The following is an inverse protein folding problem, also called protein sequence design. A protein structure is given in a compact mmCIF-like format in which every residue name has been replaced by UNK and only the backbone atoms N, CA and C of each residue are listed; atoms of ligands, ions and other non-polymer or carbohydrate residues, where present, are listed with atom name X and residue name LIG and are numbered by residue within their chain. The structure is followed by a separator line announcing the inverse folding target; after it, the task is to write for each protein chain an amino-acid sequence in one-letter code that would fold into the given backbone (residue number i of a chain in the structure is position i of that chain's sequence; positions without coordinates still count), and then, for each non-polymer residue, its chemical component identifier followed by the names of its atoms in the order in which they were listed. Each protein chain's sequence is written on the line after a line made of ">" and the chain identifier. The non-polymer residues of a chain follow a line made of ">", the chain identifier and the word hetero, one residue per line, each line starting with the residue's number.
data_IF_712282926317
#
_entry.id   IF_712282926317
#
_cell.length_a   1.000
_cell.length_b   1.000
_cell.length_c   1.000
_cell.angle_alpha   90.00
_cell.angle_beta   90.00
_cell.angle_gamma   90.00
#
_symmetry.space_group_name_H-M   'P 1'
#
loop_
_entity.id
_entity.type
_entity.pdbx_description
1 polymer ?
#
# COMPACT_ATOMS: atom_id res chain seq x y z
N UNK A 1 33.43 -19.47 13.31
CA UNK A 1 32.40 -19.41 13.30
C UNK A 1 31.54 -20.26 11.82
N UNK A 2 30.66 -21.51 12.10
CA UNK A 2 30.23 -22.49 11.46
C UNK A 2 29.14 -21.46 10.52
N UNK A 3 28.62 -20.85 9.71
CA UNK A 3 27.70 -20.85 8.91
C UNK A 3 26.67 -22.32 8.89
N UNK A 4 25.84 -21.84 9.68
CA UNK A 4 24.23 -22.44 10.14
C UNK A 4 23.84 -22.56 8.18
N UNK A 5 23.84 -24.06 7.53
CA UNK A 5 23.91 -23.19 5.91
C UNK A 5 22.32 -23.16 6.56
N UNK A 6 21.70 -21.85 5.99
CA UNK A 6 20.88 -21.86 5.79
C UNK A 6 19.49 -21.95 5.09
N UNK A 7 18.71 -23.18 5.56
CA UNK A 7 17.93 -24.09 4.47
C UNK A 7 17.68 -23.39 3.27
N UNK A 8 18.00 -24.17 1.79
CA UNK A 8 17.36 -23.83 0.56
C UNK A 8 15.89 -23.98 0.45
N UNK A 9 15.37 -22.41 0.09
CA UNK A 9 13.61 -22.42 0.68
C UNK A 9 13.47 -23.77 -0.62
N UNK A 10 12.14 -24.62 -0.47
CA UNK A 10 11.68 -26.16 -0.72
C UNK A 10 11.81 -25.39 -2.48
N UNK A 11 11.51 -24.26 -2.95
CA UNK A 11 11.30 -24.11 -4.12
C UNK A 11 12.23 -24.34 -4.88
N UNK A 12 13.63 -23.82 -4.26
CA UNK A 12 15.02 -24.12 -5.33
C UNK A 12 15.35 -25.31 -4.70
N UNK A 13 14.99 -26.56 -3.95
CA UNK A 13 14.93 -27.78 -4.07
C UNK A 13 15.59 -28.95 -4.79
N UNK A 14 15.22 -28.05 -6.56
CA UNK A 14 14.80 -28.71 -7.91
C UNK A 14 15.54 -27.68 -8.54
N UNK A 15 16.59 -27.87 -9.59
CA UNK A 15 17.05 -27.58 -10.68
C UNK A 15 15.84 -26.37 -11.48
N UNK A 16 15.96 -25.22 -11.37
CA UNK A 16 15.04 -24.50 -12.17
C UNK A 16 15.86 -23.19 -13.42
N UNK A 17 15.52 -22.95 -14.81
CA UNK A 17 16.17 -22.35 -15.70
C UNK A 17 16.27 -21.11 -15.28
N UNK A 18 17.11 -20.43 -15.28
CA UNK A 18 17.48 -18.74 -15.00
C UNK A 18 16.71 -17.90 -15.42
N UNK A 19 15.83 -18.22 -16.73
CA UNK A 19 14.74 -17.31 -17.12
C UNK A 19 13.32 -17.17 -16.02
N UNK A 20 13.28 -18.73 -15.62
CA UNK A 20 12.32 -18.21 -14.53
C UNK A 20 12.62 -18.05 -12.99
N UNK A 21 13.97 -17.86 -12.60
CA UNK A 21 14.19 -17.17 -11.72
C UNK A 21 14.09 -15.49 -11.50
N UNK A 22 14.34 -15.11 -12.73
CA UNK A 22 14.45 -13.90 -13.04
C UNK A 22 12.87 -13.31 -13.45
N UNK A 23 12.23 -14.27 -13.85
CA UNK A 23 10.52 -13.73 -14.36
C UNK A 23 9.82 -14.18 -12.76
N UNK A 24 9.91 -14.95 -12.23
CA UNK A 24 9.41 -15.45 -11.07
C UNK A 24 9.77 -15.24 -9.89
N UNK A 25 11.07 -15.09 -9.34
CA UNK A 25 11.80 -15.09 -8.45
C UNK A 25 12.31 -13.82 -8.02
N UNK A 26 13.33 -13.22 -8.92
CA UNK A 26 14.08 -11.84 -8.37
C UNK A 26 13.19 -10.44 -9.01
N UNK A 27 13.31 -9.72 -7.89
CA UNK A 27 12.90 -8.25 -7.96
C UNK A 27 14.28 -7.84 -8.66
N UNK A 28 13.66 -7.91 -10.20
CA UNK A 28 14.93 -6.65 -11.15
C UNK A 28 14.42 -5.33 -11.27
N UNK A 29 13.36 -4.96 -10.21
CA UNK A 29 13.00 -3.86 -10.44
C UNK A 29 13.74 -2.40 -9.08
N UNK A 30 14.29 -3.40 -8.37
CA UNK A 30 15.21 -2.93 -7.05
C UNK A 30 16.14 -1.86 -7.19
N UNK A 31 16.37 -1.27 -6.18
CA UNK A 31 17.25 0.27 -6.24
C UNK A 31 18.06 -0.75 -5.72
N UNK A 32 19.39 -1.12 -6.20
CA UNK A 32 20.60 -1.61 -5.44
C UNK A 32 21.43 -0.75 -4.47
N UNK A 33 21.44 -1.61 -3.65
CA UNK A 33 22.37 -0.85 -2.38
C UNK A 33 23.76 -0.64 -2.43
N UNK A 34 24.25 -0.02 -1.60
CA UNK A 34 26.18 -0.39 -1.28
C UNK A 34 26.53 -1.82 -1.24
N UNK A 35 25.88 -2.56 -1.03
CA UNK A 35 26.15 -4.18 -1.04
C UNK A 35 26.29 -4.74 -2.68
N UNK A 36 25.26 -4.21 -3.65
CA UNK A 36 24.87 -4.90 -5.17
C UNK A 36 26.49 -4.44 -5.63
N UNK A 37 27.00 -3.05 -5.17
CA UNK A 37 28.10 -2.27 -6.14
C UNK A 37 29.24 -3.43 -5.48
N UNK A 38 29.39 -3.82 -4.42
CA UNK A 38 30.93 -3.94 -4.15
C UNK A 38 30.54 -5.88 -4.54
N UNK A 39 29.70 -6.33 -4.71
CA UNK A 39 28.97 -7.81 -5.77
C UNK A 39 29.65 -7.50 -6.95
N UNK A 40 29.46 -6.29 -7.62
CA UNK A 40 29.70 -6.35 -9.42
C UNK A 40 31.04 -5.92 -9.41
N UNK A 41 31.90 -5.47 -7.95
CA UNK A 41 33.30 -4.86 -8.06
C UNK A 41 34.56 -5.81 -8.07
N UNK A 42 33.95 -7.06 -7.38
CA UNK A 42 35.23 -8.18 -6.96
C UNK A 42 35.29 -9.19 -8.04
N UNK A 43 34.33 -9.16 -9.30
CA UNK A 43 34.63 -9.63 -10.79
C UNK A 43 34.84 -9.36 -11.72
N UNK A 44 34.74 -7.26 -11.42
CA UNK A 44 35.27 -6.83 -12.59
C UNK A 44 36.36 -6.65 -13.33
N UNK A 45 36.66 -6.87 -14.55
CA UNK A 45 37.91 -7.07 -14.77
C UNK A 45 38.35 -5.43 -15.30
N UNK A 46 37.59 -4.87 -15.98
CA UNK A 46 37.75 -3.26 -16.46
C UNK A 46 38.08 -2.55 -14.90
N UNK A 47 39.04 -1.54 -14.78
CA UNK A 47 39.67 -0.68 -13.58
C UNK A 47 38.84 0.31 -13.46
N UNK A 48 38.46 1.01 -14.24
CA UNK A 48 37.37 2.40 -14.52
C UNK A 48 36.52 1.75 -13.47
N UNK A 49 35.75 0.78 -14.54
CA UNK A 49 34.10 0.34 -13.77
C UNK A 49 34.31 -0.34 -12.32
N UNK A 50 35.40 -0.98 -12.05
CA UNK A 50 35.67 -1.61 -10.59
C UNK A 50 35.78 -0.13 -9.68
N UNK A 51 36.58 0.97 -9.83
CA UNK A 51 37.00 2.15 -9.02
C UNK A 51 35.52 2.45 -8.95
N UNK A 52 34.68 2.62 -9.93
CA UNK A 52 33.52 3.48 -9.37
C UNK A 52 32.85 2.64 -8.39
N UNK A 53 32.83 1.45 -9.57
CA UNK A 53 31.96 0.64 -8.00
C UNK A 53 32.34 0.81 -6.69
N UNK A 54 33.57 0.45 -6.39
CA UNK A 54 34.06 0.52 -5.26
C UNK A 54 33.54 1.84 -3.97
N UNK A 55 33.69 2.97 -5.08
CA UNK A 55 33.12 4.03 -4.63
C UNK A 55 31.71 4.28 -4.14
N UNK A 56 30.95 3.79 -5.21
CA UNK A 56 29.10 3.43 -4.97
C UNK A 56 29.34 2.30 -3.43
N UNK A 57 30.04 1.45 -3.47
CA UNK A 57 29.55 0.75 -1.94
C UNK A 57 30.38 1.13 -0.68
N UNK A 58 31.30 2.43 -0.61
CA UNK A 58 32.47 2.68 0.37
C UNK A 58 31.37 3.66 1.11
N UNK A 59 31.89 3.92 2.22
CA UNK A 59 30.84 5.00 3.31
C UNK A 59 30.93 6.40 2.68
N UNK A 60 32.39 6.86 1.93
CA UNK A 60 32.72 8.31 1.64
C UNK A 60 31.39 8.70 0.26
N UNK A 61 31.25 7.15 -0.39
CA UNK A 61 30.44 7.73 -1.65
C UNK A 61 28.85 7.16 -1.75
N UNK A 62 28.42 7.42 -0.73
CA UNK A 62 27.01 7.06 0.30
C UNK A 62 26.07 8.83 -0.71
N UNK A 63 26.80 10.00 -1.19
CA UNK A 63 26.50 11.03 -1.45
C UNK A 63 26.13 10.99 -2.93
N UNK A 64 27.35 10.16 -3.15
CA UNK A 64 27.37 9.69 -5.48
C UNK A 64 26.33 8.68 -5.60
N UNK A 65 26.62 7.32 -4.64
CA UNK A 65 25.48 6.40 -4.67
C UNK A 65 24.08 6.83 -4.77
N UNK A 66 23.49 7.84 -3.92
CA UNK A 66 22.53 8.26 -3.61
C UNK A 66 21.87 9.25 -4.87
N UNK A 67 22.77 10.13 -5.06
CA UNK A 67 22.77 10.74 -6.35
C UNK A 67 22.35 10.06 -8.28
N UNK A 68 23.30 9.12 -7.81
CA UNK A 68 23.36 7.87 -8.96
C UNK A 68 22.04 7.06 -8.86
N UNK A 69 22.12 5.82 -7.76
CA UNK A 69 21.10 5.19 -8.10
C UNK A 69 19.85 5.56 -7.40
N UNK A 70 19.65 5.85 -6.19
CA UNK A 70 18.53 6.32 -5.13
C UNK A 70 17.28 7.72 -5.81
N UNK A 71 18.13 8.48 -6.01
CA UNK A 71 17.99 9.99 -6.40
C UNK A 71 16.67 9.54 -7.69
N UNK A 72 16.99 9.11 -8.91
CA UNK A 72 17.03 8.56 -9.73
C UNK A 72 15.66 7.39 -10.09
N UNK A 73 16.03 6.70 -8.50
CA UNK A 73 15.34 5.48 -8.82
C UNK A 73 15.65 4.39 -9.77
N UNK A 74 17.18 4.63 -10.05
CA UNK A 74 17.71 3.53 -11.07
C UNK A 74 17.46 2.27 -10.55
N UNK A 75 17.41 0.78 -11.73
CA UNK A 75 17.14 -0.03 -11.00
C UNK A 75 18.16 -1.12 -11.11
N UNK A 76 18.34 -1.73 -10.50
CA UNK A 76 19.62 -3.17 -11.06
C UNK A 76 19.92 -3.49 -12.66
N UNK A 77 18.72 -3.94 -13.14
CA UNK A 77 18.94 -3.85 -14.34
C UNK A 77 19.12 -2.68 -15.37
N UNK A 78 19.39 -1.55 -15.15
CA UNK A 78 19.66 -0.25 -15.65
C UNK A 78 21.50 0.04 -15.39
N UNK A 79 21.50 -0.22 -13.92
CA UNK A 79 23.46 -0.73 -13.73
C UNK A 79 23.83 -1.45 -14.16
N UNK A 80 23.59 -3.21 -13.95
CA UNK A 80 23.98 -3.53 -15.21
C UNK A 80 24.20 -3.44 -16.31
N UNK A 81 23.35 -2.20 -17.52
CA UNK A 81 24.15 -1.52 -18.45
C UNK A 81 25.04 -1.05 -18.60
N UNK A 82 24.83 -0.05 -17.29
CA UNK A 82 25.56 1.19 -17.04
C UNK A 82 26.94 0.67 -16.97
N UNK A 83 27.49 -0.75 -16.23
CA UNK A 83 28.83 -1.35 -16.12
C UNK A 83 28.86 -2.75 -17.04
N UNK A 84 28.62 -2.41 -18.22
CA UNK A 84 29.10 -3.85 -18.84
C UNK A 84 30.10 -4.83 -18.31
N UNK A 85 31.17 -4.32 -18.39
CA UNK A 85 32.12 -4.86 -18.09
C UNK A 85 32.00 -6.22 -16.63
N UNK A 86 31.68 -5.91 -15.79
CA UNK A 86 30.87 -5.83 -14.80
C UNK A 86 29.99 -6.83 -14.73
N UNK A 87 29.03 -6.53 -15.74
CA UNK A 87 27.99 -7.56 -16.08
C UNK A 87 28.36 -8.59 -16.72
N UNK A 88 29.24 -8.37 -17.74
CA UNK A 88 29.75 -10.09 -18.68
C UNK A 88 30.18 -10.90 -18.11
N UNK A 89 31.08 -9.90 -16.56
CA UNK A 89 31.60 -11.18 -15.86
C UNK A 89 30.66 -11.38 -14.64
N UNK A 90 29.99 -11.40 -14.64
CA UNK A 90 28.94 -11.50 -13.21
C UNK A 90 28.92 -13.22 -13.30
N UNK A 91 28.95 -14.10 -12.24
CA UNK A 91 28.94 -15.44 -11.96
C UNK A 91 27.41 -15.95 -11.57
N UNK A 92 26.89 -17.23 -11.55
CA UNK A 92 25.83 -17.35 -10.56
C UNK A 92 25.78 -17.20 -9.62
N UNK A 93 26.82 -17.55 -8.87
CA UNK A 93 26.98 -16.97 -7.42
C UNK A 93 26.66 -15.33 -7.24
N UNK A 94 26.78 -14.71 -8.03
CA UNK A 94 26.75 -13.43 -7.41
C UNK A 94 25.39 -12.58 -7.66
N UNK A 95 24.98 -13.11 -8.91
CA UNK A 95 23.68 -13.36 -9.55
C UNK A 95 22.60 -13.79 -8.21
N UNK A 96 22.42 -14.82 -7.27
CA UNK A 96 21.82 -14.77 -5.98
C UNK A 96 22.67 -13.64 -5.14
N UNK A 97 23.58 -13.16 -5.12
CA UNK A 97 23.89 -11.86 -3.91
C UNK A 97 23.59 -10.99 -4.31
N UNK A 98 23.48 -10.60 -5.85
CA UNK A 98 22.88 -9.07 -6.41
C UNK A 98 21.46 -9.13 -6.15
N UNK A 99 20.66 -10.12 -6.78
CA UNK A 99 18.99 -10.31 -6.77
C UNK A 99 18.46 -10.76 -6.00
N UNK A 100 17.05 -10.06 -5.25
CA UNK A 100 16.49 -10.06 -4.01
C UNK A 100 14.98 -10.96 -4.33
N UNK A 101 14.72 -11.59 -3.54
CA UNK A 101 13.25 -12.70 -4.06
C UNK A 101 12.29 -10.92 -3.96
N UNK A 102 11.57 -11.22 -5.00
CA UNK A 102 10.15 -10.71 -5.30
C UNK A 102 9.09 -10.53 -3.58
N UNK A 103 9.35 -9.53 -2.85
CA UNK A 103 8.44 -9.81 -1.69
C UNK A 103 6.74 -9.80 -2.46
N UNK A 104 5.62 -10.75 -1.63
CA UNK A 104 4.83 -10.82 -1.76
C UNK A 104 3.74 -9.31 -1.86
N UNK A 105 2.85 -9.08 -2.61
CA UNK A 105 2.15 -7.56 -2.29
C UNK A 105 0.55 -7.97 -1.24
N UNK A 106 -0.07 -7.38 -0.32
CA UNK A 106 -0.56 -7.32 0.42
C UNK A 106 -2.03 -6.10 0.43
N UNK A 107 -2.99 -6.43 0.09
CA UNK A 107 -3.79 -5.76 -0.23
C UNK A 107 -5.04 -5.95 1.02
N UNK A 108 -5.54 -4.88 1.23
CA UNK A 108 -6.94 -4.82 1.84
C UNK A 108 -8.62 -5.76 1.19
N UNK A 109 -8.96 -6.34 1.68
CA UNK A 109 -10.14 -7.31 1.01
C UNK A 109 -11.65 -6.60 1.71
N UNK A 110 -11.77 -6.21 -0.44
CA UNK A 110 -12.95 -5.43 -0.31
C UNK A 110 -14.57 -6.01 -0.72
N UNK A 111 -14.45 -7.20 -0.30
CA UNK A 111 -15.98 -7.54 -0.08
C UNK A 111 -16.23 -8.59 1.30
N UNK A 112 -17.14 -8.81 1.72
CA UNK A 112 -17.42 -9.51 2.85
C UNK A 112 -17.00 -11.12 2.47
N UNK A 113 -17.26 -12.15 3.39
CA UNK A 113 -17.20 -13.34 3.14
C UNK A 113 -18.43 -13.98 2.79
N UNK A 114 -19.52 -13.13 3.36
CA UNK A 114 -20.66 -14.23 3.04
C UNK A 114 -20.83 -14.01 1.25
N UNK A 115 -20.09 -12.65 1.00
CA UNK A 115 -20.54 -12.49 -0.85
C UNK A 115 -19.88 -13.71 -1.60
N UNK A 116 -19.18 -14.34 -1.30
CA UNK A 116 -18.38 -15.81 -1.94
C UNK A 116 -17.47 -15.56 -2.77
N UNK A 117 -17.40 -14.18 -2.85
CA UNK A 117 -16.48 -13.43 -4.18
C UNK A 117 -15.02 -13.00 -3.36
N UNK A 118 -14.02 -12.82 -3.26
CA UNK A 118 -12.96 -11.99 -2.73
C UNK A 118 -12.68 -11.01 -3.53
N UNK A 119 -12.92 -10.12 -3.74
CA UNK A 119 -12.43 -8.66 -4.45
C UNK A 119 -11.48 -7.59 -3.35
N UNK A 120 -10.65 -7.35 -4.06
CA UNK A 120 -9.70 -6.45 -3.99
C UNK A 120 -9.70 -4.67 -4.94
N UNK A 121 -9.44 -3.97 -4.33
CA UNK A 121 -9.39 -2.46 -5.09
C UNK A 121 -7.71 -1.85 -5.01
N UNK A 122 -7.45 -2.13 -6.23
CA UNK A 122 -6.23 -1.84 -6.46
C UNK A 122 -5.91 -0.05 -7.45
N UNK A 123 -5.25 0.07 -6.94
CA UNK A 123 -4.16 1.56 -7.50
C UNK A 123 -2.85 1.26 -8.77
N UNK A 124 -3.22 1.62 -9.72
CA UNK A 124 -2.26 1.05 -10.56
C UNK A 124 -0.99 2.22 -9.91
N UNK A 125 0.00 1.45 -9.75
CA UNK A 125 1.06 2.10 -10.19
C UNK A 125 1.89 2.94 -10.87
N UNK A 126 1.72 4.11 -11.79
CA UNK A 126 2.45 4.64 -12.52
C UNK A 126 3.24 5.76 -12.61
N UNK A 127 4.72 6.09 -12.31
CA UNK A 127 5.08 7.07 -12.13
C UNK A 127 6.72 7.21 -13.09
N UNK A 128 6.49 9.23 -13.01
CA UNK A 128 7.57 9.28 -13.62
C UNK A 128 9.13 9.28 -12.82
N UNK A 129 10.29 8.84 -12.88
CA UNK A 129 11.26 9.48 -12.90
C UNK A 129 11.91 10.58 -13.44
N UNK A 130 13.68 10.97 -12.99
CA UNK A 130 14.27 11.70 -13.61
C UNK A 130 14.59 10.97 -14.91
N UNK A 131 14.53 9.52 -14.80
CA UNK A 131 15.02 8.83 -16.11
C UNK A 131 13.53 9.08 -17.21
N UNK A 132 13.82 9.12 -18.32
CA UNK A 132 12.95 8.44 -19.48
C UNK A 132 11.58 7.95 -19.52
N UNK A 133 12.21 6.87 -18.88
CA UNK A 133 11.38 6.03 -18.77
C UNK A 133 10.04 5.68 -17.65
N UNK A 134 9.12 5.39 -17.75
CA UNK A 134 7.95 5.79 -16.44
C UNK A 134 8.13 4.28 -15.16
N UNK A 135 8.20 4.37 -14.71
CA UNK A 135 8.51 3.37 -13.28
C UNK A 135 6.85 3.10 -13.29
N UNK A 136 6.62 1.25 -13.46
CA UNK A 136 5.17 0.72 -12.92
C UNK A 136 5.63 -0.18 -11.85
N UNK A 137 4.95 0.04 -10.69
CA UNK A 137 4.68 -0.85 -9.88
C UNK A 137 4.49 -2.60 -10.04
N UNK A 138 5.50 -3.04 -9.81
CA UNK A 138 5.38 -4.55 -10.53
C UNK A 138 3.79 -5.64 -10.40
N UNK A 139 3.79 -5.20 -9.10
CA UNK A 139 2.35 -6.49 -8.60
C UNK A 139 0.61 -5.84 -9.20
N UNK A 140 0.66 -4.34 -8.94
CA UNK A 140 -0.59 -3.40 -9.72
C UNK A 140 -0.46 -3.75 -11.53
N UNK A 141 0.26 -3.89 -12.15
CA UNK A 141 0.62 -3.41 -13.59
C UNK A 141 0.62 -5.07 -13.93
N UNK A 142 0.80 -5.79 -13.16
CA UNK A 142 0.92 -7.65 -13.79
C UNK A 142 -1.12 -8.09 -13.18
N UNK A 143 -1.28 -7.47 -12.28
CA UNK A 143 -2.94 -7.96 -11.94
C UNK A 143 -3.81 -6.83 -13.55
N UNK A 144 -2.95 -5.99 -13.80
CA UNK A 144 -3.79 -5.19 -14.98
C UNK A 144 -3.97 -5.99 -16.39
N UNK A 145 -2.85 -6.00 -16.05
CA UNK A 145 -3.06 -7.38 -17.66
C UNK A 145 -3.27 -8.61 -17.56
N UNK A 146 -3.72 -9.25 -15.96
CA UNK A 146 -4.47 -10.73 -16.52
C UNK A 146 -5.95 -10.73 -16.47
N UNK A 147 -5.86 -11.53 -17.50
CA UNK A 147 -6.78 -11.91 -17.64
C UNK A 147 -8.16 -13.08 -17.37
N UNK A 148 -9.62 -12.42 -17.50
CA UNK A 148 -10.53 -13.50 -16.68
C UNK A 148 -10.16 -14.86 -16.76
N UNK A 149 -10.18 -15.74 -15.77
CA UNK A 149 -10.18 -16.82 -15.61
C UNK A 149 -8.75 -17.39 -15.26
N UNK A 150 -7.33 -16.37 -15.03
CA UNK A 150 -6.17 -16.66 -14.63
C UNK A 150 -5.72 -17.18 -13.14
N UNK A 151 -5.59 -18.54 -12.76
CA UNK A 151 -5.27 -19.08 -11.72
C UNK A 151 -4.51 -18.21 -10.67
N UNK A 152 -4.51 -17.47 -9.72
CA UNK A 152 -4.04 -16.59 -8.62
C UNK A 152 -3.12 -17.48 -7.69
N UNK A 153 -2.11 -17.59 -7.33
CA UNK A 153 -1.80 -17.87 -6.03
C UNK A 153 -1.74 -16.69 -5.30
N UNK A 154 -2.71 -16.69 -3.82
CA UNK A 154 -2.61 -16.07 -2.73
C UNK A 154 -2.68 -16.76 -1.38
N UNK A 155 -2.90 -16.05 -0.24
CA UNK A 155 -3.54 -16.40 1.40
C UNK A 155 -3.97 -15.55 1.92
N UNK A 156 -4.73 -15.67 2.59
CA UNK A 156 -5.25 -14.62 3.26
C UNK A 156 -4.41 -14.26 4.70
N UNK A 157 -4.20 -13.20 5.06
CA UNK A 157 -4.11 -12.92 6.91
C UNK A 157 -4.82 -12.52 7.68
N UNK A 158 -4.78 -12.14 9.11
CA UNK A 158 -6.43 -11.36 9.94
C UNK A 158 -5.69 -9.98 9.50
N UNK A 159 -6.46 -9.56 9.35
CA UNK A 159 -6.59 -7.78 8.88
C UNK A 159 -6.39 -7.11 10.08
N UNK A 160 -6.37 -6.10 10.52
CA UNK A 160 -5.82 -4.93 11.90
C UNK A 160 -7.10 -4.34 11.85
N UNK A 161 -8.18 -4.53 11.53
CA UNK A 161 -9.37 -3.63 12.07
C UNK A 161 -10.23 -4.53 12.83
N UNK A 162 -10.45 -4.49 13.92
CA UNK A 162 -10.94 -4.67 14.58
C UNK A 162 -12.98 -4.53 15.19
N UNK A 163 -13.88 -5.06 14.64
CA UNK A 163 -14.75 -4.58 14.43
C UNK A 163 -15.66 -4.86 15.72
N UNK A 164 -16.61 -3.76 16.54
CA UNK A 164 -17.79 -4.11 17.09
C UNK A 164 -18.11 -5.64 17.40
N UNK A 165 -18.20 -5.95 18.60
CA UNK A 165 -19.76 -7.46 18.68
C UNK A 165 -20.41 -6.77 18.99
N UNK A 166 -20.99 -5.53 19.38
CA UNK A 166 -22.19 -5.32 19.28
C UNK A 166 -22.63 -4.80 18.10
N UNK A 167 -23.56 -5.53 17.26
CA UNK A 167 -23.88 -5.11 15.71
C UNK A 167 -24.44 -3.67 16.02
N UNK A 168 -25.07 -3.06 17.42
CA UNK A 168 -25.73 -1.66 17.21
C UNK A 168 -24.80 -0.81 17.30
N UNK A 169 -23.53 -0.97 18.10
CA UNK A 169 -22.58 0.20 17.88
C UNK A 169 -22.69 1.27 16.71
N UNK A 170 -22.04 2.28 16.69
CA UNK A 170 -21.84 3.01 15.57
C UNK A 170 -20.06 2.90 15.09
N UNK A 171 -20.00 2.80 13.75
CA UNK A 171 -19.07 2.92 12.55
C UNK A 171 -18.41 4.07 11.98
N UNK A 172 -17.85 4.95 12.56
CA UNK A 172 -17.25 5.67 11.34
C UNK A 172 -15.97 5.45 10.72
N UNK A 173 -16.13 5.67 9.16
CA UNK A 173 -15.11 4.70 8.42
C UNK A 173 -14.60 6.03 7.35
N UNK A 174 -13.23 6.51 7.48
CA UNK A 174 -11.86 7.36 6.58
C UNK A 174 -11.54 6.46 5.66
N UNK A 175 -12.12 7.08 4.11
CA UNK A 175 -11.06 5.84 3.37
C UNK A 175 -10.93 6.46 2.35
N UNK A 176 -9.92 7.41 2.11
CA UNK A 176 -10.16 8.14 0.53
C UNK A 176 -9.39 7.08 -0.71
N UNK A 177 -9.55 7.49 -1.90
CA UNK A 177 -9.39 6.65 -2.92
C UNK A 177 -9.67 4.83 -2.67
N UNK A 178 -8.55 4.65 -2.56
CA UNK A 178 -8.05 3.36 -2.31
C UNK A 178 -8.46 2.62 -0.81
N UNK A 179 -8.51 3.95 0.38
CA UNK A 179 -8.43 3.36 1.07
C UNK A 179 -10.08 3.04 1.66
N UNK A 180 -10.65 2.57 0.68
CA UNK A 180 -12.44 2.25 0.44
C UNK A 180 -12.41 1.07 0.51
N UNK A 181 -11.24 0.34 0.05
CA UNK A 181 -11.03 -1.60 0.04
C UNK A 181 -12.19 -1.62 1.36
N UNK A 182 -11.42 -2.01 2.76
CA UNK A 182 -11.65 -2.50 3.80
C UNK A 182 -12.89 -1.91 4.31
N UNK A 183 -13.60 -0.77 4.60
CA UNK A 183 -15.01 -0.28 4.15
C UNK A 183 -16.19 -0.90 3.32
N UNK A 184 -15.37 -0.72 1.95
CA UNK A 184 -16.62 -1.99 1.41
C UNK A 184 -16.72 -3.02 1.54
N UNK A 185 -15.87 -4.17 2.15
CA UNK A 185 -16.23 -5.24 2.81
C UNK A 185 -17.15 -5.16 3.99
N UNK A 186 -17.22 -4.33 5.09
CA UNK A 186 -18.03 -3.71 5.97
C UNK A 186 -18.84 -3.34 5.79
N UNK A 187 -19.08 -2.90 4.62
CA UNK A 187 -20.84 -2.25 4.25
C UNK A 187 -21.44 -3.46 3.29
N UNK A 188 -20.67 -4.13 2.56
CA UNK A 188 -20.88 -5.26 2.04
C UNK A 188 -21.68 -6.14 3.11
N UNK A 189 -20.69 -7.03 3.94
CA UNK A 189 -20.88 -7.70 4.90
C UNK A 189 -22.64 -6.77 6.48
N UNK A 190 -22.41 -5.54 6.14
CA UNK A 190 -23.82 -5.08 6.42
C UNK A 190 -24.96 -5.66 5.94
N UNK A 191 -25.10 -4.81 4.67
CA UNK A 191 -26.02 -5.03 4.04
C UNK A 191 -26.09 -6.41 3.68
N UNK A 192 -25.67 -7.16 3.85
CA UNK A 192 -25.83 -9.08 4.15
C UNK A 192 -26.73 -9.15 5.18
N UNK A 193 -26.29 -8.39 6.30
CA UNK A 193 -27.08 -8.62 8.03
C UNK A 193 -28.19 -7.98 8.02
N UNK A 194 -29.00 -9.07 9.03
CA UNK A 194 -30.57 -8.70 8.81
C UNK A 194 -30.41 -8.02 10.61
N UNK A 195 -29.40 -8.50 11.57
CA UNK A 195 -29.63 -7.88 12.84
C UNK A 195 -28.65 -6.98 12.96
N UNK A 196 -28.15 -6.08 11.78
CA UNK A 196 -26.64 -4.83 12.38
C UNK A 196 -27.31 -3.82 12.03
N UNK A 197 -27.86 -3.14 12.80
CA UNK A 197 -28.51 -1.61 12.95
C UNK A 197 -27.80 -0.87 13.27
N UNK A 198 -26.67 -1.09 13.95
CA UNK A 198 -25.88 0.62 14.24
C UNK A 198 -25.43 1.64 13.28
N UNK A 199 -24.95 2.74 13.31
CA UNK A 199 -25.20 3.64 11.98
C UNK A 199 -23.95 3.25 11.29
N UNK A 200 -23.91 3.58 9.90
CA UNK A 200 -22.67 3.53 9.56
C UNK A 200 -22.27 5.33 8.58
N UNK A 201 -21.29 5.40 9.22
CA UNK A 201 -20.20 6.85 8.45
C UNK A 201 -19.69 6.46 7.89
N UNK A 202 -19.69 7.24 6.14
CA UNK A 202 -18.22 6.90 5.29
C UNK A 202 -18.22 8.51 5.06
N UNK A 203 -16.39 8.83 5.58
CA UNK A 203 -16.09 9.78 4.76
C UNK A 203 -15.27 9.24 3.74
N UNK A 204 -15.50 9.50 2.36
CA UNK A 204 -14.78 9.14 1.04
C UNK A 204 -14.32 10.08 0.67
N UNK A 205 -13.16 10.13 0.10
CA UNK A 205 -12.23 11.09 -0.78
C UNK A 205 -11.76 10.85 -2.05
N UNK A 206 -12.18 11.43 -3.33
CA UNK A 206 -11.35 10.89 -4.50
C UNK A 206 -11.05 12.98 -4.61
N UNK A 207 -10.50 12.77 -6.30
CA UNK A 207 -10.11 13.57 -7.62
C UNK A 207 -11.90 14.34 -7.97
N UNK A 208 -12.12 13.68 -8.63
CA UNK A 208 -13.16 14.37 -9.49
C UNK A 208 -14.56 12.76 -9.22
N UNK A 209 -15.85 13.58 -8.71
CA UNK A 209 -16.62 12.74 -8.75
C UNK A 209 -17.05 11.94 -9.87
N UNK A 210 -16.75 12.56 -11.15
CA UNK A 210 -16.64 11.84 -12.27
C UNK A 210 -16.10 10.70 -12.78
N UNK A 211 -14.74 10.62 -12.10
CA UNK A 211 -13.51 9.94 -12.64
C UNK A 211 -13.21 8.81 -11.79
N UNK A 212 -13.07 9.00 -10.90
CA UNK A 212 -12.33 8.00 -9.76
C UNK A 212 -13.17 8.04 -8.26
N UNK A 213 -14.59 8.37 -8.56
CA UNK A 213 -15.45 7.85 -7.22
C UNK A 213 -15.97 6.30 -7.64
N UNK A 214 -14.92 5.66 -6.68
CA UNK A 214 -14.94 4.33 -6.97
C UNK A 214 -16.08 3.72 -6.00
N UNK A 215 -16.61 2.32 -6.40
CA UNK A 215 -17.86 2.03 -5.95
C UNK A 215 -18.86 3.03 -6.01
N UNK A 216 -19.45 4.02 -6.62
CA UNK A 216 -20.31 5.20 -6.39
C UNK A 216 -22.02 4.46 -6.28
N UNK A 217 -21.84 3.33 -7.68
CA UNK A 217 -23.25 2.73 -7.30
C UNK A 217 -24.04 1.83 -6.03
N UNK A 218 -22.99 1.14 -5.20
CA UNK A 218 -23.17 0.79 -4.17
C UNK A 218 -23.20 1.65 -2.97
N UNK A 219 -22.16 2.80 -3.16
CA UNK A 219 -21.99 3.31 -1.83
C UNK A 219 -23.55 4.58 -2.04
N UNK A 220 -23.61 4.55 -3.30
CA UNK A 220 -24.97 5.32 -3.01
C UNK A 220 -26.35 4.69 -3.29
N UNK A 221 -26.66 3.57 -3.26
CA UNK A 221 -27.74 2.82 -3.17
C UNK A 221 -28.02 2.68 -1.58
N UNK A 222 -26.49 2.31 -0.95
CA UNK A 222 -26.85 2.31 0.38
C UNK A 222 -27.37 3.74 1.29
N UNK A 223 -26.60 4.58 0.97
CA UNK A 223 -27.23 5.44 1.26
C UNK A 223 -28.46 5.96 0.79
N UNK A 224 -28.94 5.88 -0.16
CA UNK A 224 -30.72 6.01 -0.38
C UNK A 224 -31.70 4.83 0.33
N UNK A 225 -30.96 3.65 0.70
CA UNK A 225 -31.47 2.55 1.63
C UNK A 225 -31.60 3.41 2.92
N UNK A 226 -30.91 4.40 3.68
CA UNK A 226 -30.48 4.64 4.67
C UNK A 226 -29.76 3.45 5.53
N UNK A 227 -28.81 3.11 4.95
CA UNK A 227 -27.95 2.33 5.34
C UNK A 227 -26.79 3.04 5.83
N UNK A 228 -26.42 3.82 5.28
CA UNK A 228 -25.00 4.59 4.58
C UNK A 228 -25.27 6.18 5.01
N UNK A 229 -24.73 6.63 6.23
CA UNK A 229 -24.50 8.48 5.83
C UNK A 229 -23.28 8.45 5.61
N UNK A 230 -23.10 8.56 4.06
CA UNK A 230 -22.11 9.31 3.20
C UNK A 230 -21.60 10.48 2.96
N UNK A 231 -20.43 10.89 3.25
CA UNK A 231 -19.57 12.42 3.15
C UNK A 231 -18.33 12.61 1.85
N UNK A 232 -18.84 12.97 0.93
CA UNK A 232 -17.96 12.98 -0.93
C UNK A 232 -17.17 14.18 -0.47
N UNK A 233 -15.71 13.99 -0.24
CA UNK A 233 -14.37 14.48 -0.22
C UNK A 233 -14.08 15.02 -2.26
N UNK A 234 -14.50 15.85 -2.91
CA UNK A 234 -13.68 15.77 -4.12
C UNK A 234 -12.99 17.04 -4.32
N UNK A 235 -11.81 16.49 -4.58
CA UNK A 235 -10.52 17.54 -4.55
C UNK A 235 -10.15 18.26 -5.68
N UNK A 236 -10.88 18.05 -6.57
CA UNK A 236 -10.48 19.17 -8.06
C UNK A 236 -11.67 19.25 -9.17
N UNK A 237 -13.04 19.16 -8.39
CA UNK A 237 -14.03 19.98 -8.77
C UNK A 237 -14.72 21.08 -8.39
N UNK A 238 -13.82 21.31 -8.06
CA UNK A 238 -13.89 23.20 -7.85
C UNK A 238 -12.23 23.72 -7.11
N UNK A 239 -11.81 25.17 -7.68
CA UNK A 239 -10.63 26.04 -7.36
C UNK A 239 -10.00 25.64 -5.81
N UNK A 240 -10.69 25.41 -4.70
CA UNK A 240 -10.53 25.01 -3.48
C UNK A 240 -10.57 23.42 -3.12
N UNK A 241 -9.47 23.47 -2.64
CA UNK A 241 -9.28 21.35 -2.43
C UNK A 241 -9.87 21.03 -1.30
N UNK A 242 -10.79 20.12 -1.30
CA UNK A 242 -11.82 19.49 -0.51
C UNK A 242 -10.97 18.39 -0.23
N UNK A 243 -10.59 18.18 1.15
CA UNK A 243 -10.69 16.65 1.65
C UNK A 243 -11.42 16.28 2.63
N UNK A 244 -11.35 14.86 3.05
CA UNK A 244 -11.95 14.19 4.37
C UNK A 244 -11.67 15.27 5.33
N UNK A 245 -10.90 15.59 5.92
CA UNK A 245 -10.81 16.25 6.73
C UNK A 245 -10.95 17.43 7.63
N UNK A 246 -11.86 17.80 5.80
CA UNK A 246 -12.13 19.34 6.25
C UNK A 246 -14.03 18.83 6.14
N UNK A 247 -14.39 17.95 5.74
CA UNK A 247 -15.82 17.27 5.97
C UNK A 247 -15.65 17.05 7.54
N UNK A 248 -14.75 16.62 8.37
CA UNK A 248 -14.82 15.50 9.49
C UNK A 248 -15.14 16.83 10.17
N UNK A 249 -14.33 18.47 10.11
CA UNK A 249 -14.40 19.02 10.58
C UNK A 249 -16.08 20.23 11.27
N UNK A 250 -16.72 19.71 9.79
CA UNK A 250 -17.82 20.19 9.31
C UNK A 250 -19.28 19.43 10.33
N UNK A 251 -18.80 18.06 10.50
CA UNK A 251 -19.93 17.36 11.17
C UNK A 251 -19.65 16.87 12.73
N UNK A 252 -19.08 17.40 13.29
CA UNK A 252 -18.72 17.64 14.98
C UNK A 252 -19.57 17.08 15.91
N UNK A 253 -20.60 17.83 15.78
CA UNK A 253 -22.12 17.69 15.98
C UNK A 253 -22.66 15.51 15.98
N UNK A 254 -22.94 15.36 14.80
CA UNK A 254 -22.50 13.88 14.70
C UNK A 254 -21.15 13.08 15.12
N UNK A 255 -20.21 13.65 14.84
CA UNK A 255 -19.26 12.85 15.43
C UNK A 255 -19.19 12.49 16.97
N UNK A 256 -19.25 13.80 17.41
CA UNK A 256 -19.78 13.47 18.95
C UNK A 256 -20.92 12.78 19.63
N UNK A 257 -22.24 13.09 18.97
CA UNK A 257 -22.84 11.65 19.45
C UNK A 257 -22.75 10.59 19.03
N UNK A 258 -22.28 10.06 18.20
CA UNK A 258 -21.93 8.74 17.43
C UNK A 258 -20.62 8.11 18.66
N UNK A 259 -19.67 8.67 18.49
CA UNK A 259 -18.51 8.36 19.05
C UNK A 259 -18.09 8.50 20.33
N UNK A 260 -18.54 9.81 21.22
CA UNK A 260 -18.83 9.90 23.08
C UNK A 260 -19.82 9.76 23.04
N UNK A 261 -20.92 9.75 22.84
CA UNK A 261 -22.38 9.59 23.29
C UNK A 261 -22.96 8.13 22.95
N UNK A 262 -22.68 7.83 21.88
CA UNK A 262 -22.72 6.14 21.71
C UNK A 262 -21.53 5.23 21.91
N UNK A 263 -20.41 5.78 21.98
CA UNK A 263 -19.18 4.78 22.21
C UNK A 263 -18.75 3.83 21.09
N UNK A 264 -18.80 4.86 19.99
CA UNK A 264 -18.94 4.40 18.26
C UNK A 264 -17.36 4.09 18.22
N UNK A 265 -17.02 3.54 17.16
CA UNK A 265 -15.87 3.48 16.74
C UNK A 265 -15.42 4.10 15.35
N UNK A 266 -14.17 4.42 15.38
CA UNK A 266 -13.77 5.37 14.33
C UNK A 266 -12.50 4.34 13.92
N UNK A 267 -12.84 4.54 12.25
CA UNK A 267 -12.21 3.67 11.35
C UNK A 267 -10.82 4.12 10.34
N UNK A 268 -9.41 4.55 10.15
CA UNK A 268 -9.13 5.20 8.78
C UNK A 268 -8.31 4.33 8.15
N UNK A 269 -8.51 4.30 7.12
CA UNK A 269 -7.68 4.18 6.13
C UNK A 269 -7.28 4.48 4.84
N UNK A 270 -5.86 3.89 4.07
CA UNK A 270 -5.24 4.59 3.19
C UNK A 270 -3.87 5.07 3.26
N UNK A 271 -3.77 6.38 2.49
CA UNK A 271 -2.10 6.52 2.60
C UNK A 271 -1.42 7.06 3.88
N UNK A 272 -0.28 6.11 4.26
CA UNK A 272 0.07 6.66 5.09
C UNK A 272 1.71 7.94 5.05
N UNK A 273 0.45 8.82 4.49
CA UNK A 273 1.63 10.32 4.19
C UNK A 273 0.93 10.99 5.15
N UNK A 274 0.56 12.37 4.55
CA UNK A 274 0.13 13.59 5.81
C UNK A 274 -1.59 13.29 6.06
N UNK A 275 -1.92 12.04 5.60
CA UNK A 275 -3.60 11.91 5.67
C UNK A 275 -4.11 11.42 6.89
N UNK A 276 -3.33 10.37 7.57
CA UNK A 276 -3.61 10.20 9.12
C UNK A 276 -3.77 11.29 10.09
N UNK A 277 -2.16 11.90 9.95
CA UNK A 277 -2.36 13.58 11.09
C UNK A 277 -3.59 14.07 10.66
N UNK A 278 -3.83 14.23 9.51
CA UNK A 278 -4.44 15.69 8.92
C UNK A 278 -6.00 15.06 9.44
N UNK A 279 -5.95 14.04 9.45
CA UNK A 279 -7.41 13.15 10.43
C UNK A 279 -7.65 13.04 11.57
N UNK A 280 -6.67 12.79 12.29
CA UNK A 280 -6.96 12.96 13.60
C UNK A 280 -7.01 14.13 14.54
N UNK A 281 -6.09 15.43 13.70
CA UNK A 281 -6.32 16.72 14.03
C UNK A 281 -7.59 16.92 13.82
N UNK A 282 -8.45 17.23 13.21
CA UNK A 282 -9.29 17.18 12.60
C UNK A 282 -11.18 16.48 13.21
N UNK A 283 -10.60 15.21 13.68
CA UNK A 283 -11.36 14.47 14.50
C UNK A 283 -10.91 15.38 16.35
N UNK A 284 -9.92 15.46 16.62
CA UNK A 284 -10.12 16.17 17.85
C UNK A 284 -10.35 17.55 17.74
N UNK A 285 -10.40 18.74 16.62
CA UNK A 285 -11.50 19.55 16.41
C UNK A 285 -13.07 19.28 16.41
N UNK A 286 -12.97 18.09 15.85
CA UNK A 286 -14.42 18.11 15.53
C UNK A 286 -15.37 17.47 17.09
N UNK A 287 -14.54 16.98 17.83
CA UNK A 287 -14.78 16.43 19.30
C UNK A 287 -14.87 17.71 20.23
N UNK A 288 -13.71 18.53 20.22
CA UNK A 288 -14.12 19.36 20.81
C UNK A 288 -12.89 19.51 22.41
N UNK A 289 -12.06 17.68 22.12
CA UNK A 289 -11.28 17.37 22.91
C UNK A 289 -10.28 16.52 22.43
N UNK A 290 -8.98 16.78 22.10
CA UNK A 290 -8.10 15.77 21.83
C UNK A 290 -7.67 14.61 22.48
N UNK A 291 -7.47 14.69 23.84
CA UNK A 291 -7.35 13.50 24.24
C UNK A 291 -8.33 12.63 24.44
N UNK A 292 -9.58 12.78 24.41
CA UNK A 292 -10.34 11.59 24.08
C UNK A 292 -9.94 11.51 23.03
N UNK A 293 -9.44 11.33 21.84
CA UNK A 293 -8.86 10.53 20.54
C UNK A 293 -7.85 10.13 21.02
N UNK A 294 -6.60 10.50 21.97
CA UNK A 294 -5.76 9.62 22.49
C UNK A 294 -6.30 8.46 23.29
N UNK A 295 -7.53 8.88 24.13
CA UNK A 295 -8.35 7.50 25.00
C UNK A 295 -9.20 6.55 23.71
N UNK A 296 -9.24 6.94 22.80
CA UNK A 296 -9.95 5.88 21.70
C UNK A 296 -9.08 5.07 20.90
N UNK A 297 -8.05 5.80 20.89
CA UNK A 297 -6.64 4.97 20.27
C UNK A 297 -6.34 3.48 21.30
N UNK A 298 -6.20 3.91 22.83
CA UNK A 298 -5.76 2.90 23.88
C UNK A 298 -6.81 2.02 24.33
N UNK A 299 -7.82 2.51 23.50
CA UNK A 299 -9.13 1.86 24.10
C UNK A 299 -9.75 0.88 22.80
N UNK A 300 -9.02 0.72 21.19
CA UNK A 300 -8.99 0.25 20.22
C UNK A 300 -10.44 0.35 19.40
N UNK A 301 -10.65 2.18 19.62
CA UNK A 301 -11.66 2.40 19.34
C UNK A 301 -11.60 3.53 18.41
N UNK A 302 -10.36 4.12 17.79
CA UNK A 302 -9.91 4.70 17.20
C UNK A 302 -8.56 3.51 16.16
N UNK A 303 -8.71 3.29 14.98
CA UNK A 303 -8.10 2.06 14.45
C UNK A 303 -7.55 2.62 13.26
N UNK A 304 -6.11 2.80 12.64
CA UNK A 304 -5.74 2.91 11.36
C UNK A 304 -5.06 1.90 10.70
N UNK A 305 -5.24 1.73 9.33
CA UNK A 305 -4.57 0.75 8.33
C UNK A 305 -4.32 1.26 7.58
N UNK A 306 -3.16 1.94 7.09
CA UNK A 306 -2.35 2.89 6.49
C UNK A 306 -1.16 1.75 5.48
N UNK A 307 -1.33 2.35 4.35
CA UNK A 307 0.44 2.45 3.33
C UNK A 307 0.98 2.97 2.40
N UNK A 308 1.85 3.27 2.32
CA UNK A 308 2.58 3.76 1.13
C UNK A 308 2.74 3.84 -0.27
#
# INVERSE_FOLDING_TARGET
>A
MIMHKLPVPPILSKPLPLGRLATQYWDLTAIPRARAFAVLARTCPNELEREKLLEFASYEGQEELYSYANRPRRTILEVLRDFPHACDSLTLAALFELFQPIKPRAFSIASAAASGKLRILVAVIEYRTKLKEPRRGLCSNWLKRLEVGTKLRMWTRKGTFQLPKDVTTPIVMVGPGTGLAPFRAVLEERELSVDATGPLVLFFGCRNAHSDFHCEEDLRRMERSGLLTLFCAFSRDQEDKVYVQHLIRKQGDLLKKLLVERNGVFLLSGSSKNMPEAVCEALGEALGDSAFVEEMKKSERYQEETWQ
#
